data_IF_661439470705
#
_entry.id   IF_661439470705
#
_cell.length_a   1.000
_cell.length_b   1.000
_cell.length_c   1.000
_cell.angle_alpha   90.00
_cell.angle_beta   90.00
_cell.angle_gamma   90.00
#
_symmetry.space_group_name_H-M   'P 1'
#
loop_
_entity.id
_entity.type
_entity.pdbx_description
1 polymer ?
#
# COMPACT_ATOMS: atom_id res chain seq x y z
N UNK A 1 14.34 -10.44 3.27
CA UNK A 1 13.82 -11.86 3.03
C UNK A 1 12.09 -12.18 2.85
N UNK A 2 12.35 -13.19 1.93
CA UNK A 2 10.85 -13.67 1.10
C UNK A 2 10.09 -14.21 2.50
N UNK A 3 8.50 -13.67 2.22
CA UNK A 3 7.39 -14.20 2.91
C UNK A 3 7.57 -15.74 3.03
N UNK A 4 8.10 -16.85 1.81
CA UNK A 4 7.64 -17.76 1.51
C UNK A 4 9.35 -18.40 1.76
N UNK A 5 10.28 -18.15 2.73
CA UNK A 5 11.49 -18.33 2.98
C UNK A 5 11.15 -18.08 4.70
N UNK A 6 10.63 -17.08 5.14
CA UNK A 6 10.40 -16.78 6.76
C UNK A 6 9.46 -18.22 7.11
N UNK A 7 8.19 -18.26 6.43
CA UNK A 7 7.75 -19.41 6.66
C UNK A 7 8.04 -21.06 6.73
N UNK A 8 9.20 -21.11 5.07
CA UNK A 8 9.90 -22.70 5.48
C UNK A 8 10.86 -22.71 6.70
N UNK A 9 11.05 -21.32 7.33
CA UNK A 9 12.45 -21.70 8.50
C UNK A 9 11.97 -21.89 9.53
N UNK A 10 10.16 -21.54 9.85
CA UNK A 10 9.53 -21.25 11.11
C UNK A 10 9.75 -22.89 11.56
N UNK A 11 10.02 -22.39 13.05
CA UNK A 11 9.86 -23.67 13.78
C UNK A 11 8.79 -23.35 15.14
N UNK A 12 8.37 -22.65 15.24
CA UNK A 12 7.34 -22.17 15.68
C UNK A 12 6.15 -20.86 15.29
N UNK A 13 5.16 -21.11 15.43
CA UNK A 13 4.41 -19.83 14.86
C UNK A 13 4.70 -18.56 15.22
N UNK A 14 4.58 -18.18 13.19
CA UNK A 14 4.78 -16.44 13.10
C UNK A 14 3.74 -15.82 13.29
N UNK A 15 3.92 -14.17 14.06
CA UNK A 15 2.84 -13.67 13.79
C UNK A 15 3.51 -12.59 13.25
N UNK A 16 2.50 -12.39 12.35
CA UNK A 16 3.17 -11.01 11.58
C UNK A 16 1.71 -9.83 12.04
N UNK A 17 1.81 -8.48 11.63
CA UNK A 17 0.64 -7.37 11.55
C UNK A 17 0.18 -6.82 10.30
N UNK A 18 -0.69 -6.33 10.30
CA UNK A 18 -0.90 -5.19 8.96
C UNK A 18 -1.45 -4.14 9.78
N UNK A 19 -0.75 -3.02 8.78
CA UNK A 19 -0.91 -1.59 9.24
C UNK A 19 -1.54 -0.87 7.76
N UNK A 20 -2.66 0.16 8.04
CA UNK A 20 -3.22 0.95 7.77
C UNK A 20 -2.45 2.59 7.95
N UNK A 21 -1.97 2.92 6.48
CA UNK A 21 -1.41 4.13 6.40
C UNK A 21 -2.45 5.19 6.91
N UNK A 22 -1.76 5.94 7.29
CA UNK A 22 -2.90 7.74 7.69
C UNK A 22 -3.41 8.29 6.62
N UNK A 23 -4.21 9.02 7.27
CA UNK A 23 -5.18 9.94 5.95
C UNK A 23 -4.26 10.52 6.09
N UNK A 24 -4.34 11.85 4.25
CA UNK A 24 -4.18 12.88 3.61
C UNK A 24 -4.18 13.57 4.84
N UNK A 25 -2.70 13.85 5.16
CA UNK A 25 -2.69 15.04 6.58
C UNK A 25 -2.62 14.92 7.63
N UNK A 26 -2.52 13.53 7.93
CA UNK A 26 -2.22 12.94 9.21
C UNK A 26 -0.89 12.85 9.77
N UNK A 27 -0.67 12.25 10.70
CA UNK A 27 0.47 12.32 11.12
C UNK A 27 1.31 10.89 11.46
N UNK A 28 2.57 10.88 10.75
CA UNK A 28 3.19 9.90 10.67
C UNK A 28 3.94 9.29 12.03
N UNK A 29 4.01 10.57 12.55
CA UNK A 29 4.78 10.12 14.55
C UNK A 29 3.81 9.13 14.79
N UNK A 30 2.32 9.54 14.88
CA UNK A 30 1.24 8.53 15.17
C UNK A 30 1.54 6.83 14.90
N UNK A 31 1.81 6.76 13.79
CA UNK A 31 2.37 5.86 12.79
C UNK A 31 3.71 4.84 13.16
N UNK A 32 4.53 5.66 13.51
CA UNK A 32 5.76 5.37 14.09
C UNK A 32 5.68 4.88 15.51
N UNK A 33 4.85 5.26 16.20
CA UNK A 33 4.84 4.75 17.42
C UNK A 33 4.51 3.25 17.59
N UNK A 34 3.09 3.65 16.53
CA UNK A 34 2.36 1.73 16.57
C UNK A 34 3.38 1.31 16.14
N UNK A 35 4.71 1.26 15.15
CA UNK A 35 5.43 0.34 14.55
C UNK A 35 6.22 0.40 15.70
N UNK A 36 7.03 0.93 16.43
CA UNK A 36 8.08 0.89 17.59
C UNK A 36 7.11 0.21 19.02
N UNK A 37 5.93 0.13 18.87
CA UNK A 37 4.86 -1.08 19.77
C UNK A 37 4.55 -2.35 19.32
N UNK A 38 4.96 -2.59 18.03
CA UNK A 38 4.71 -3.87 17.40
C UNK A 38 6.18 -4.35 17.09
N UNK A 39 7.26 -3.36 16.74
CA UNK A 39 8.64 -4.34 16.24
C UNK A 39 9.23 -4.81 17.33
N UNK A 40 8.91 -4.67 19.05
CA UNK A 40 9.33 -5.07 20.28
C UNK A 40 8.91 -6.97 19.94
N UNK A 41 7.94 -7.42 19.51
CA UNK A 41 7.17 -8.41 18.93
C UNK A 41 8.81 -9.36 17.79
N UNK A 42 9.13 -8.52 17.23
CA UNK A 42 9.92 -9.23 16.28
C UNK A 42 9.15 -10.27 15.49
N UNK A 43 8.03 -9.21 14.48
CA UNK A 43 7.33 -9.89 13.47
C UNK A 43 8.41 -10.29 12.35
N UNK A 44 8.30 -11.31 11.81
CA UNK A 44 8.90 -11.31 10.49
C UNK A 44 8.78 -10.66 8.91
N UNK A 45 7.38 -10.06 9.15
CA UNK A 45 7.32 -9.28 8.02
C UNK A 45 6.25 -8.33 8.41
N UNK A 46 5.60 -6.98 7.78
CA UNK A 46 4.51 -6.26 8.15
C UNK A 46 3.84 -5.98 6.90
N UNK A 47 2.49 -6.40 6.93
CA UNK A 47 1.65 -5.97 5.53
C UNK A 47 1.30 -4.51 5.59
N UNK A 48 1.34 -3.53 4.59
CA UNK A 48 0.67 -2.35 4.57
C UNK A 48 -0.16 -2.13 3.10
N UNK A 49 -1.23 -1.97 3.98
CA UNK A 49 -2.85 -1.90 3.16
C UNK A 49 -2.56 -0.59 2.16
N UNK A 50 -3.06 -0.57 1.25
CA UNK A 50 -3.38 -0.03 0.04
C UNK A 50 -4.57 0.82 -0.29
N UNK A 51 -5.18 1.41 -0.71
CA UNK A 51 -6.28 2.19 -0.72
C UNK A 51 -6.45 2.33 -2.46
N UNK A 52 -6.68 2.23 -3.61
CA UNK A 52 -7.62 3.18 -4.70
C UNK A 52 -7.47 4.27 -4.83
N UNK A 53 -7.73 5.40 -5.51
CA UNK A 53 -7.79 6.79 -5.70
C UNK A 53 -9.12 6.60 -5.77
N UNK A 54 -10.12 7.48 -5.06
CA UNK A 54 -11.51 7.89 -5.12
C UNK A 54 -11.76 8.99 -5.69
N UNK A 55 -13.15 9.04 -6.84
CA UNK A 55 -13.58 10.02 -7.09
C UNK A 55 -15.02 10.78 -5.94
N UNK A 56 -14.45 11.72 -6.04
CA UNK A 56 -15.19 12.49 -5.14
C UNK A 56 -15.84 13.63 -6.05
N UNK A 57 -17.43 13.87 -6.04
CA UNK A 57 -17.97 15.37 -6.52
C UNK A 57 -18.52 16.32 -5.32
N UNK A 58 -17.62 17.21 -5.07
CA UNK A 58 -17.75 18.60 -4.30
C UNK A 58 -19.05 19.48 -5.37
N UNK A 59 -19.66 19.77 -4.35
CA UNK A 59 -20.77 20.85 -4.88
C UNK A 59 -19.71 22.35 -4.92
N UNK A 60 -19.58 23.14 -5.56
CA UNK A 60 -19.05 24.46 -5.57
C UNK A 60 -20.07 25.38 -6.22
N UNK A 61 -19.63 26.83 -5.67
CA UNK A 61 -20.78 27.74 -6.57
C UNK A 61 -20.47 27.86 -7.78
N UNK A 62 -19.71 27.58 -8.87
CA UNK A 62 -19.53 26.95 -10.23
C UNK A 62 -19.80 26.07 -11.06
N UNK A 63 -20.56 25.24 -10.09
CA UNK A 63 -21.35 23.73 -10.45
C UNK A 63 -20.53 22.42 -9.36
N UNK A 64 -20.62 20.97 -10.00
CA UNK A 64 -20.00 20.05 -9.66
C UNK A 64 -18.94 20.00 -9.69
N UNK A 65 -17.58 19.49 -8.97
CA UNK A 65 -16.56 19.32 -9.80
C UNK A 65 -16.15 18.19 -9.41
N UNK A 66 -15.39 17.80 -10.54
CA UNK A 66 -14.73 15.52 -9.75
C UNK A 66 -13.81 16.16 -9.34
N UNK A 67 -13.74 15.72 -8.79
CA UNK A 67 -11.92 15.43 -7.95
C UNK A 67 -11.57 13.57 -7.71
N UNK A 68 -10.31 13.80 -7.84
CA UNK A 68 -9.78 12.39 -7.57
C UNK A 68 -8.64 12.37 -6.55
N UNK A 69 -9.02 11.67 -5.51
CA UNK A 69 -8.42 11.91 -3.80
C UNK A 69 -8.07 10.25 -3.76
N UNK A 70 -6.40 10.41 -3.24
CA UNK A 70 -6.21 9.45 -2.79
C UNK A 70 -6.47 9.59 -1.32
N UNK A 71 -7.09 9.11 -0.76
CA UNK A 71 -7.44 9.17 0.80
C UNK A 71 -6.56 8.86 2.08
N UNK A 72 -5.51 7.51 1.30
CA UNK A 72 -4.34 7.48 2.03
C UNK A 72 -2.92 6.99 1.67
N UNK A 73 -2.38 8.36 0.98
CA UNK A 73 -0.93 8.00 0.42
C UNK A 73 0.15 7.64 0.85
N UNK A 74 1.34 7.40 0.41
CA UNK A 74 2.87 7.39 1.10
C UNK A 74 3.16 5.66 1.94
N UNK A 75 2.14 4.40 0.84
CA UNK A 75 2.75 3.55 1.27
C UNK A 75 4.43 2.67 1.07
N UNK A 76 4.82 3.25 -0.24
CA UNK A 76 6.21 3.03 -0.73
C UNK A 76 6.96 3.56 0.87
N UNK A 77 6.72 4.64 0.91
CA UNK A 77 7.32 5.68 2.05
C UNK A 77 7.16 5.09 3.14
N UNK A 78 6.33 4.63 3.77
CA UNK A 78 5.84 3.61 5.10
C UNK A 78 6.65 2.40 4.60
N UNK A 79 6.74 1.68 3.72
CA UNK A 79 7.26 0.57 3.45
C UNK A 79 8.98 0.84 3.54
N UNK A 80 9.52 1.65 2.69
CA UNK A 80 10.72 1.96 3.05
C UNK A 80 11.11 1.90 4.45
N UNK A 81 10.26 2.93 5.38
CA UNK A 81 10.54 3.06 6.81
C UNK A 81 10.68 1.67 7.59
N UNK A 82 9.46 0.94 7.22
CA UNK A 82 9.55 -0.43 8.08
C UNK A 82 11.26 -0.97 7.85
N UNK A 83 11.40 -1.78 6.79
CA UNK A 83 12.65 -1.50 5.74
C UNK A 83 13.99 -1.62 6.89
N UNK A 84 14.09 -0.45 6.60
CA UNK A 84 15.55 0.76 6.56
C UNK A 84 15.35 1.03 8.08
N UNK A 85 14.27 1.02 8.85
CA UNK A 85 14.24 1.82 10.07
C UNK A 85 14.65 0.55 11.23
N UNK A 86 13.70 -0.63 11.11
CA UNK A 86 13.22 -1.35 11.93
C UNK A 86 13.93 -2.93 11.31
N UNK A 87 14.18 -3.01 10.55
CA UNK A 87 14.66 -4.09 9.59
C UNK A 87 13.83 -5.46 9.51
N UNK A 88 12.87 -4.76 9.37
CA UNK A 88 11.20 -5.85 9.06
C UNK A 88 10.93 -5.57 7.49
N UNK A 89 10.96 -6.89 7.35
CA UNK A 89 10.29 -7.37 5.80
C UNK A 89 9.09 -6.45 5.58
N UNK A 90 8.74 -5.45 4.65
CA UNK A 90 7.56 -5.09 4.67
C UNK A 90 6.80 -5.84 2.72
N UNK A 91 5.29 -5.85 3.57
CA UNK A 91 4.61 -6.53 2.25
C UNK A 91 3.45 -5.50 1.60
N UNK A 92 3.74 -4.70 0.64
CA UNK A 92 2.62 -3.89 0.66
C UNK A 92 1.47 -4.63 -0.50
N UNK A 93 0.29 -4.48 -0.10
CA UNK A 93 -0.84 -4.64 -0.86
C UNK A 93 -0.84 -4.05 -1.93
N UNK A 94 -0.76 -5.08 -3.18
CA UNK A 94 -0.85 -4.14 -4.89
C UNK A 94 -2.48 -4.45 -4.79
N UNK A 95 -2.98 -3.39 -5.49
CA UNK A 95 -4.63 -3.54 -5.90
C UNK A 95 -4.77 -3.88 -7.73
N UNK A 96 -5.54 -4.90 -7.64
CA UNK A 96 -5.76 -4.72 -9.55
C UNK A 96 -6.80 -3.61 -9.67
N UNK A 97 -8.05 -4.21 -9.33
CA UNK A 97 -8.72 -2.71 -9.16
C UNK A 97 -8.52 -1.57 -9.32
N UNK A 98 -8.95 -0.28 -9.66
CA UNK A 98 -8.71 0.90 -9.54
C UNK A 98 -7.28 1.38 -10.11
N UNK A 99 -6.17 0.53 -10.36
CA UNK A 99 -4.91 0.62 -11.59
C UNK A 99 -4.76 0.34 -12.58
N UNK A 100 -4.48 1.29 -13.22
CA UNK A 100 -4.08 1.03 -14.73
C UNK A 100 -2.84 0.06 -14.40
N UNK A 101 -2.74 -0.72 -15.70
CA UNK A 101 -1.45 -1.74 -15.67
C UNK A 101 0.01 -0.97 -15.59
N UNK A 102 0.14 0.10 -16.19
CA UNK A 102 1.13 1.02 -16.26
C UNK A 102 1.39 1.51 -14.56
N UNK A 103 0.23 2.27 -13.71
CA UNK A 103 0.47 2.34 -12.14
C UNK A 103 0.81 1.43 -11.51
N UNK A 104 0.72 -0.28 -11.97
CA UNK A 104 0.82 -1.67 -11.39
C UNK A 104 2.48 -1.64 -11.55
N UNK A 105 2.62 -1.62 -13.06
CA UNK A 105 4.51 -1.91 -13.39
C UNK A 105 5.37 -0.64 -12.57
N UNK A 106 5.32 0.58 -12.73
CA UNK A 106 5.19 1.74 -11.89
C UNK A 106 5.72 1.38 -10.57
N UNK A 107 4.49 0.77 -9.69
CA UNK A 107 4.86 0.57 -8.21
C UNK A 107 5.66 -0.89 -8.21
N UNK A 108 5.68 -1.98 -9.34
CA UNK A 108 6.46 -2.38 -9.06
C UNK A 108 7.87 -2.08 -9.32
N UNK A 109 8.51 -1.48 -10.34
CA UNK A 109 9.20 -0.87 -10.07
C UNK A 109 10.17 -0.35 -8.93
N UNK A 110 9.17 0.52 -8.28
CA UNK A 110 9.33 1.50 -7.73
C UNK A 110 9.86 0.50 -6.30
N UNK A 111 8.91 -0.49 -5.62
CA UNK A 111 8.81 -1.76 -5.30
C UNK A 111 10.27 -2.50 -4.93
N UNK A 112 10.89 -2.22 -6.09
CA UNK A 112 12.23 -3.15 -6.68
C UNK A 112 13.32 -2.33 -6.48
N UNK A 113 13.11 -1.05 -6.71
CA UNK A 113 14.18 0.20 -5.94
C UNK A 113 14.43 0.32 -4.32
N UNK A 114 13.75 0.36 -4.02
CA UNK A 114 13.48 -0.02 -2.54
C UNK A 114 13.70 -1.79 -1.70
N UNK A 115 14.38 -2.73 -2.49
CA UNK A 115 14.67 -3.74 -1.98
C UNK A 115 13.45 -4.49 -1.63
N UNK A 116 12.53 -4.29 -1.88
CA UNK A 116 10.88 -4.65 -1.24
C UNK A 116 10.60 -5.62 -2.27
N UNK A 117 10.98 -7.87 -1.97
CA UNK A 117 10.78 -8.91 -2.74
C UNK A 117 9.42 -8.89 -2.46
N UNK A 118 8.67 -8.41 -1.61
CA UNK A 118 7.60 -8.74 -1.00
C UNK A 118 6.08 -8.26 -1.38
N UNK A 119 4.87 -8.79 -2.16
CA UNK A 119 3.53 -8.07 -2.27
C UNK A 119 2.57 -8.84 -1.90
N UNK A 120 1.44 -8.77 -1.59
CA UNK A 120 0.44 -9.15 -1.51
C UNK A 120 -0.48 -8.53 -2.62
N UNK A 121 -0.84 -9.27 -3.67
CA UNK A 121 -1.75 -8.68 -4.91
C UNK A 121 -3.25 -8.92 -4.39
N UNK A 122 -4.13 -8.35 -4.64
CA UNK A 122 -5.21 -8.36 -3.91
C UNK A 122 -6.24 -7.55 -5.13
N UNK A 123 -7.14 -8.25 -5.05
CA UNK A 123 -8.38 -7.83 -6.24
C UNK A 123 -8.90 -6.23 -6.12
N UNK A 124 -8.96 -5.80 -5.08
CA UNK A 124 -9.65 -4.58 -4.39
C UNK A 124 -11.10 -4.41 -4.70
N UNK A 125 -11.81 -3.33 -4.42
CA UNK A 125 -13.21 -3.06 -4.24
C UNK A 125 -13.65 -2.62 -5.39
N UNK A 126 -14.59 -3.00 -5.47
CA UNK A 126 -15.75 -2.44 -6.72
C UNK A 126 -16.54 -1.61 -6.01
N UNK A 127 -16.01 -0.52 -6.66
CA UNK A 127 -16.42 1.41 -5.82
C UNK A 127 -17.53 1.85 -6.93
N UNK A 128 -18.04 0.79 -7.68
CA UNK A 128 -19.03 1.19 -8.76
C UNK A 128 -18.11 2.15 -9.88
N UNK A 129 -17.20 2.86 -9.65
CA UNK A 129 -16.46 3.73 -10.52
C UNK A 129 -15.46 3.01 -11.37
N UNK A 130 -15.66 3.25 -12.75
CA UNK A 130 -14.31 3.01 -13.36
C UNK A 130 -13.80 4.28 -14.27
N UNK A 131 -12.32 4.06 -13.41
CA UNK A 131 -11.26 5.02 -13.33
C UNK A 131 -11.30 5.38 -15.28
N UNK A 132 -11.48 6.39 -15.53
CA UNK A 132 -11.42 6.63 -17.27
C UNK A 132 -9.67 6.49 -17.95
N UNK A 133 -9.56 5.59 -18.95
CA UNK A 133 -8.33 5.51 -19.32
C UNK A 133 -7.86 6.32 -19.77
N UNK A 134 -6.64 7.04 -19.68
CA UNK A 134 -5.79 8.00 -20.56
C UNK A 134 -5.50 7.53 -22.02
N UNK A 135 -4.71 7.90 -23.00
CA UNK A 135 -4.59 7.40 -23.90
C UNK A 135 -3.31 6.99 -24.09
N UNK A 136 -2.97 5.46 -24.25
CA UNK A 136 -2.14 4.82 -23.95
C UNK A 136 -2.24 3.51 -22.97
N UNK A 137 -2.80 4.46 -21.77
CA UNK A 137 -2.94 3.13 -20.80
C UNK A 137 -3.94 2.29 -20.65
N UNK A 138 -3.71 1.15 -20.02
CA UNK A 138 -4.88 -0.03 -19.69
C UNK A 138 -5.49 -0.48 -18.47
N UNK A 139 -6.12 -1.21 -18.26
CA UNK A 139 -6.62 -1.94 -17.09
C UNK A 139 -6.06 -2.80 -17.06
N UNK A 140 -5.56 -3.80 -15.66
CA UNK A 140 -5.55 -5.09 -15.32
C UNK A 140 -6.66 -5.68 -15.69
N UNK A 141 -6.63 -6.92 -16.01
CA UNK A 141 -7.43 -8.18 -16.64
C UNK A 141 -7.79 -9.01 -15.10
#
# INVERSE_FOLDING_TARGET
MKVIEHLAKAKKPLVSFEIIPPKRGGDIKSLMKIIDDIAQFNPPFIDITSHAAEVIYEETPTGIQRRIKRKRPGTLGICALIQNKYNIDAVPHLLCLGFTREETEDMLIELQYLDIDNVLAVRGDDSGYRKPLEYGRTANK
#
